data_IF_231670630787
#
_entry.id   IF_231670630787
#
_cell.length_a   1.000
_cell.length_b   1.000
_cell.length_c   1.000
_cell.angle_alpha   90.00
_cell.angle_beta   90.00
_cell.angle_gamma   90.00
#
_symmetry.space_group_name_H-M   'P 1'
#
loop_
_entity.id
_entity.type
_entity.pdbx_description
1 polymer ?
#
# COMPACT_ATOMS: atom_id res chain seq x y z
N UNK A 1 -53.44 1.38 -38.05
CA UNK A 1 -52.73 2.23 -38.78
C UNK A 1 -53.11 3.48 -38.32
N UNK A 2 -51.96 3.99 -37.64
CA UNK A 2 -51.58 5.11 -36.87
C UNK A 2 -49.99 5.77 -36.66
N UNK A 3 -50.16 6.73 -37.98
CA UNK A 3 -49.20 7.91 -36.96
C UNK A 3 -47.51 7.50 -36.62
N UNK A 4 -46.47 7.46 -37.40
CA UNK A 4 -45.36 8.25 -37.94
C UNK A 4 -44.82 9.18 -36.83
N UNK A 5 -43.80 9.48 -37.60
CA UNK A 5 -42.51 10.43 -36.62
C UNK A 5 -41.44 9.83 -35.85
N UNK A 6 -40.30 9.78 -35.25
CA UNK A 6 -39.13 10.70 -36.67
C UNK A 6 -37.84 10.46 -35.64
N UNK A 7 -36.94 10.38 -36.68
CA UNK A 7 -35.52 10.30 -36.70
C UNK A 7 -35.18 11.66 -35.87
N UNK A 8 -34.00 11.73 -34.64
CA UNK A 8 -33.22 12.46 -33.99
C UNK A 8 -31.87 11.94 -33.85
N UNK A 9 -30.99 11.87 -34.51
CA UNK A 9 -29.95 12.18 -35.08
C UNK A 9 -29.14 12.74 -34.12
N UNK A 10 -28.29 12.37 -32.49
CA UNK A 10 -28.16 13.04 -31.45
C UNK A 10 -26.39 13.76 -32.45
N UNK A 11 -26.30 14.46 -32.93
CA UNK A 11 -25.00 15.09 -32.94
C UNK A 11 -23.98 15.09 -31.75
N UNK A 12 -22.90 14.61 -31.18
CA UNK A 12 -22.02 14.96 -30.15
C UNK A 12 -20.94 15.53 -30.64
N UNK A 13 -21.22 16.97 -30.23
CA UNK A 13 -20.02 18.00 -30.81
C UNK A 13 -18.97 17.34 -29.20
N UNK A 14 -17.53 17.07 -30.44
CA UNK A 14 -16.51 16.71 -29.49
C UNK A 14 -16.22 18.87 -29.64
N UNK A 15 -16.29 19.05 -28.04
CA UNK A 15 -15.17 19.82 -27.81
C UNK A 15 -13.77 19.25 -27.45
N UNK A 16 -12.72 19.49 -28.51
CA UNK A 16 -11.46 19.77 -28.31
C UNK A 16 -10.83 21.01 -27.28
N UNK A 17 -10.98 20.66 -26.14
CA UNK A 17 -10.34 21.93 -25.46
C UNK A 17 -8.97 20.94 -25.50
N UNK A 18 -8.07 21.34 -25.89
CA UNK A 18 -7.00 21.70 -25.73
C UNK A 18 -6.64 22.19 -24.93
N UNK A 19 -6.00 21.62 -23.48
CA UNK A 19 -5.49 22.52 -22.21
C UNK A 19 -3.99 22.29 -22.52
N UNK A 20 -3.58 23.48 -23.33
CA UNK A 20 -2.02 23.46 -22.66
C UNK A 20 -1.78 23.97 -21.41
N UNK A 21 -1.28 23.32 -20.44
CA UNK A 21 -0.94 22.94 -19.15
C UNK A 21 0.65 22.67 -18.86
N UNK A 22 1.16 23.97 -18.82
CA UNK A 22 2.58 24.13 -18.22
C UNK A 22 3.71 22.50 -18.43
N UNK A 23 4.88 22.74 -18.63
CA UNK A 23 5.85 22.19 -18.23
C UNK A 23 6.34 23.05 -16.56
N UNK A 24 5.56 21.53 -15.57
CA UNK A 24 6.12 21.89 -14.44
C UNK A 24 6.92 20.82 -14.41
N UNK A 25 8.48 21.20 -14.17
CA UNK A 25 9.73 20.63 -13.80
C UNK A 25 9.50 20.22 -12.33
N UNK A 26 8.71 19.49 -11.95
CA UNK A 26 8.16 18.94 -10.92
C UNK A 26 9.27 17.82 -10.46
N UNK A 27 10.09 18.26 -9.94
CA UNK A 27 11.27 17.45 -9.13
C UNK A 27 10.15 16.78 -7.81
N UNK A 28 10.07 15.51 -8.52
CA UNK A 28 9.16 14.91 -7.90
C UNK A 28 9.74 14.28 -6.74
N UNK A 29 9.60 15.15 -5.34
CA UNK A 29 9.97 14.89 -4.61
C UNK A 29 9.78 12.91 -4.06
N UNK A 30 10.35 12.14 -3.73
CA UNK A 30 9.53 10.36 -3.68
C UNK A 30 9.61 10.22 -2.63
N UNK A 31 7.77 10.85 -2.81
CA UNK A 31 7.24 10.21 -1.87
C UNK A 31 6.81 8.87 -1.21
N UNK A 32 7.00 8.90 0.11
CA UNK A 32 6.65 7.62 0.73
C UNK A 32 5.55 7.16 1.15
N UNK A 33 5.87 5.98 0.30
CA UNK A 33 4.46 5.58 -0.16
C UNK A 33 4.45 3.86 0.18
N UNK A 34 3.35 2.72 0.68
CA UNK A 34 3.03 1.57 0.58
C UNK A 34 1.88 1.30 -0.39
N UNK A 35 2.13 0.62 -1.73
CA UNK A 35 0.97 0.48 -2.58
C UNK A 35 0.78 -1.49 -2.38
N UNK A 36 -0.40 -1.93 -2.31
CA UNK A 36 -0.81 -3.14 -2.73
C UNK A 36 -2.25 -3.48 -3.10
N UNK A 37 -1.97 -4.59 -3.25
CA UNK A 37 -3.34 -5.17 -3.54
C UNK A 37 -4.01 -5.58 -2.70
N UNK A 38 -5.52 -5.48 -2.37
CA UNK A 38 -5.79 -6.81 -1.33
C UNK A 38 -7.25 -7.09 -1.56
N UNK A 39 -7.22 -8.28 -1.92
CA UNK A 39 -8.54 -9.14 -2.56
C UNK A 39 -8.76 -8.72 -3.74
N UNK A 40 -7.81 -8.11 -4.44
CA UNK A 40 -8.05 -7.97 -5.98
C UNK A 40 -8.33 -5.95 -6.03
N UNK A 41 -8.45 -5.55 -4.65
CA UNK A 41 -8.47 -3.82 -4.78
C UNK A 41 -6.99 -3.32 -4.39
N UNK A 42 -6.65 -2.47 -5.77
CA UNK A 42 -5.50 -1.82 -5.27
C UNK A 42 -5.45 -0.89 -4.09
N UNK A 43 -4.31 -0.84 -2.62
CA UNK A 43 -4.57 0.14 -2.24
C UNK A 43 -3.20 1.26 -2.23
N UNK A 44 -2.99 2.35 -1.63
CA UNK A 44 -1.90 2.67 -1.50
C UNK A 44 -2.18 3.81 -0.24
N UNK A 45 -0.95 3.48 0.70
CA UNK A 45 -1.07 4.31 1.73
C UNK A 45 0.27 5.18 2.47
N UNK A 46 -0.60 6.16 2.42
CA UNK A 46 0.43 7.75 1.80
C UNK A 46 0.97 8.14 3.11
N UNK A 47 -0.31 8.74 4.54
CA UNK A 47 0.19 8.87 5.18
C UNK A 47 1.03 7.54 6.37
N UNK A 48 2.31 7.44 6.68
CA UNK A 48 3.12 7.11 6.97
C UNK A 48 3.82 7.93 8.18
N UNK A 49 4.23 6.84 9.45
CA UNK A 49 4.48 7.30 10.45
C UNK A 49 5.87 6.09 10.55
N UNK A 50 7.14 6.72 11.32
CA UNK A 50 8.16 5.51 11.85
C UNK A 50 8.57 5.57 12.71
N UNK A 51 8.79 4.68 13.72
CA UNK A 51 8.81 4.45 14.78
C UNK A 51 10.83 3.98 14.61
N UNK A 52 11.68 4.59 15.64
CA UNK A 52 13.15 3.68 15.64
C UNK A 52 13.13 3.31 17.02
N UNK A 53 13.82 2.69 17.08
CA UNK A 53 14.21 1.88 18.77
C UNK A 53 15.47 1.33 18.59
N UNK A 54 16.31 1.50 19.18
CA UNK A 54 17.65 1.04 19.19
C UNK A 54 18.43 1.15 20.68
N UNK A 55 19.22 -0.38 20.69
CA UNK A 55 20.14 -0.61 21.81
C UNK A 55 20.93 -1.61 21.39
N UNK A 56 21.54 -1.72 22.38
CA UNK A 56 23.11 -2.29 22.32
C UNK A 56 22.66 -3.55 21.40
N UNK A 57 21.67 -4.33 21.15
CA UNK A 57 21.92 -5.98 20.94
C UNK A 57 20.90 -5.44 19.51
N UNK A 58 20.09 -4.60 19.15
CA UNK A 58 19.42 -4.45 18.00
C UNK A 58 18.49 -2.99 17.32
N UNK A 59 18.57 -3.32 16.13
CA UNK A 59 17.36 -1.87 15.68
C UNK A 59 16.32 -2.37 15.32
N UNK A 60 14.60 -2.16 15.59
CA UNK A 60 13.69 -1.95 15.36
C UNK A 60 13.22 -1.17 14.98
N UNK A 61 12.89 -1.24 13.94
CA UNK A 61 11.54 0.23 12.96
C UNK A 61 10.30 -0.49 13.11
N UNK A 62 9.38 0.12 13.42
CA UNK A 62 7.96 -0.03 13.22
C UNK A 62 7.11 1.18 12.51
N UNK A 63 6.85 0.57 11.12
CA UNK A 63 5.92 1.48 10.18
C UNK A 63 4.15 1.15 10.33
N UNK A 64 3.80 2.72 10.49
CA UNK A 64 2.18 2.42 10.69
C UNK A 64 2.09 3.24 9.48
N UNK A 65 1.35 2.67 7.86
CA UNK A 65 0.13 3.44 7.25
C UNK A 65 -1.12 3.50 7.29
N UNK A 66 -1.48 4.36 6.65
CA UNK A 66 -2.85 4.44 6.90
C UNK A 66 -2.80 5.16 5.60
N UNK A 67 -4.52 5.12 5.16
CA UNK A 67 -4.81 6.11 3.39
C UNK A 67 -5.58 7.17 4.25
N UNK A 68 -4.96 8.09 4.10
CA UNK A 68 -5.48 9.75 4.43
C UNK A 68 -7.13 9.93 4.48
N UNK A 69 -7.59 9.52 3.40
CA UNK A 69 -9.22 9.38 3.43
C UNK A 69 -10.29 8.04 3.58
N UNK A 70 -9.21 7.18 4.56
CA UNK A 70 -9.57 5.67 4.77
C UNK A 70 -8.85 5.26 6.23
N UNK A 71 -9.38 6.11 6.97
CA UNK A 71 -8.00 6.11 8.23
C UNK A 71 -8.14 4.77 9.29
N UNK A 72 -9.43 4.10 8.89
CA UNK A 72 -9.60 2.33 9.39
C UNK A 72 -9.60 1.20 8.84
N UNK A 73 -8.53 1.84 7.99
CA UNK A 73 -7.27 0.93 6.53
C UNK A 73 -6.20 1.31 6.98
N UNK A 74 -5.53 0.23 7.88
CA UNK A 74 -3.91 0.78 8.48
C UNK A 74 -3.29 -0.96 7.85
N UNK A 75 -2.08 -0.54 7.77
CA UNK A 75 -1.32 -1.48 7.52
C UNK A 75 0.21 -1.20 8.32
N UNK A 76 0.42 -2.36 9.26
CA UNK A 76 1.94 -2.07 9.75
C UNK A 76 2.72 -2.85 9.29
N UNK A 77 4.43 -2.66 9.43
CA UNK A 77 5.26 -3.84 9.19
C UNK A 77 6.27 -3.31 10.21
N UNK A 78 6.70 -4.11 10.84
CA UNK A 78 8.06 -3.97 11.49
C UNK A 78 9.48 -4.95 11.45
N UNK A 79 10.08 -4.61 11.17
CA UNK A 79 11.85 -4.88 11.06
C UNK A 79 12.67 -4.87 12.07
N UNK A 80 13.10 -5.99 12.69
CA UNK A 80 13.97 -5.93 13.82
C UNK A 80 15.22 -6.68 13.14
N UNK A 81 16.29 -5.75 13.19
CA UNK A 81 17.66 -6.08 13.06
C UNK A 81 18.69 -6.40 13.95
N UNK A 82 18.82 -7.79 14.48
CA UNK A 82 19.89 -8.24 15.06
C UNK A 82 21.39 -8.34 14.98
N UNK A 83 22.31 -8.65 15.25
CA UNK A 83 23.81 -8.82 14.41
C UNK A 83 23.88 -9.98 13.96
N UNK A 84 23.27 -11.30 13.44
CA UNK A 84 23.31 -11.88 13.24
C UNK A 84 21.96 -12.54 12.10
N UNK A 85 20.97 -11.48 12.25
CA UNK A 85 19.76 -11.63 11.57
C UNK A 85 18.65 -10.82 11.79
N UNK A 86 17.59 -11.47 10.03
CA UNK A 86 17.02 -9.45 10.14
C UNK A 86 15.48 -10.42 11.00
N UNK A 87 14.29 -9.86 11.65
CA UNK A 87 13.28 -10.38 11.81
C UNK A 87 12.07 -9.38 10.60
N UNK A 88 10.92 -10.20 10.36
CA UNK A 88 10.02 -9.21 10.07
C UNK A 88 8.59 -9.63 10.40
N UNK A 89 7.93 -8.52 10.36
CA UNK A 89 6.63 -8.76 10.96
C UNK A 89 5.64 -7.31 9.64
N UNK A 90 4.35 -8.48 9.52
CA UNK A 90 3.46 -7.82 9.56
C UNK A 90 2.15 -7.78 9.28
N UNK A 91 1.08 -6.79 9.63
CA UNK A 91 -0.18 -6.43 10.45
C UNK A 91 -0.65 -6.07 9.35
N UNK A 92 -1.75 -6.14 8.81
CA UNK A 92 -3.13 -5.34 8.29
C UNK A 92 -4.17 -5.27 9.50
N UNK A 93 -4.36 -4.30 9.26
CA UNK A 93 -6.17 -4.19 9.67
C UNK A 93 -7.09 -2.95 8.88
N UNK A 94 -8.39 -3.54 9.81
CA UNK A 94 -9.20 -3.19 8.41
C UNK A 94 -10.42 -3.13 9.34
N UNK A 95 -11.02 -1.90 10.00
CA UNK A 95 -12.12 -1.53 10.73
C UNK A 95 -12.38 -2.49 11.71
N UNK A 96 -11.11 -2.67 12.54
CA UNK A 96 -11.24 -3.15 13.40
C UNK A 96 -10.23 -4.65 13.68
N UNK A 97 -10.69 -5.31 12.47
CA UNK A 97 -10.25 -6.52 11.98
C UNK A 97 -8.76 -6.28 12.29
N UNK A 98 -8.38 -7.57 12.53
CA UNK A 98 -6.51 -7.68 12.86
C UNK A 98 -6.26 -8.89 12.03
N UNK A 99 -5.25 -8.93 11.04
CA UNK A 99 -4.67 -10.26 10.01
C UNK A 99 -3.19 -10.09 10.34
N UNK A 100 -3.08 -10.78 9.94
CA UNK A 100 -1.59 -11.54 10.66
C UNK A 100 -0.82 -12.53 10.31
N UNK A 101 0.26 -13.00 9.96
CA UNK A 101 0.81 -13.93 9.90
C UNK A 101 -0.05 -15.23 10.75
N UNK A 102 -0.40 -16.08 9.98
CA UNK A 102 -1.16 -17.40 10.61
C UNK A 102 -0.12 -18.36 10.98
N UNK A 103 -1.02 -18.95 11.97
CA UNK A 103 0.12 -20.03 12.73
C UNK A 103 0.92 -21.37 12.36
N UNK A 104 0.23 -21.84 10.98
CA UNK A 104 0.13 -22.53 10.04
C UNK A 104 1.16 -22.29 9.26
N UNK A 105 2.12 -21.36 9.15
CA UNK A 105 3.22 -21.52 8.12
C UNK A 105 2.82 -20.90 6.93
N UNK A 106 1.97 -19.91 6.74
CA UNK A 106 1.84 -18.89 6.15
C UNK A 106 3.29 -17.68 5.93
N UNK A 107 3.55 -18.05 4.73
CA UNK A 107 4.70 -17.09 4.34
C UNK A 107 4.14 -16.00 3.45
N UNK A 108 4.32 -14.52 4.37
CA UNK A 108 4.34 -13.70 3.83
C UNK A 108 5.75 -13.42 3.13
N UNK A 109 5.92 -13.33 2.02
CA UNK A 109 6.96 -13.41 1.13
C UNK A 109 7.83 -11.30 0.97
N UNK A 110 8.82 -11.46 1.79
CA UNK A 110 9.07 -10.04 1.68
C UNK A 110 10.75 -9.49 0.60
N UNK A 111 10.61 -9.07 0.29
CA UNK A 111 12.08 -8.68 -0.52
C UNK A 111 12.21 -7.29 -0.22
N UNK A 112 13.45 -6.99 0.20
CA UNK A 112 14.05 -5.66 0.21
C UNK A 112 15.30 -5.14 -0.85
N UNK A 113 15.28 -4.58 -1.23
CA UNK A 113 16.53 -4.16 -2.36
C UNK A 113 16.79 -2.77 -1.79
N UNK A 114 16.27 -1.95 -0.80
CA UNK A 114 17.38 -1.02 0.25
C UNK A 114 16.67 -1.33 1.52
N UNK A 115 17.85 -1.28 2.46
CA UNK A 115 17.24 -1.20 3.65
C UNK A 115 18.30 -0.19 4.51
N UNK A 116 18.04 1.04 5.01
CA UNK A 116 19.52 1.87 5.24
C UNK A 116 18.95 2.41 6.69
N UNK A 117 19.46 3.16 7.23
CA UNK A 117 19.40 4.34 7.96
C UNK A 117 18.11 5.54 7.36
N UNK A 118 17.65 5.72 6.42
CA UNK A 118 17.30 6.75 6.48
C UNK A 118 15.85 6.60 5.03
N UNK A 119 15.90 5.40 4.26
CA UNK A 119 15.36 4.62 3.00
C UNK A 119 14.64 2.86 2.96
N UNK A 120 13.58 3.00 2.83
CA UNK A 120 13.30 1.28 3.02
C UNK A 120 12.49 1.30 1.50
N UNK A 121 13.53 0.45 0.57
CA UNK A 121 12.47 -0.05 -0.50
C UNK A 121 12.36 -1.69 -0.46
N UNK A 122 11.51 -1.79 -0.80
CA UNK A 122 11.27 -3.43 -1.57
C UNK A 122 9.71 -3.96 -1.40
N UNK A 123 9.42 -5.57 -2.27
CA UNK A 123 8.29 -5.52 -2.39
C UNK A 123 7.84 -7.11 -1.44
N UNK A 124 6.62 -7.33 -1.45
CA UNK A 124 6.16 -7.91 -0.57
C UNK A 124 4.65 -8.74 -1.35
N UNK A 125 4.55 -10.12 -0.70
CA UNK A 125 3.06 -10.66 -1.20
C UNK A 125 2.95 -11.56 -0.34
N UNK A 126 1.68 -12.25 0.06
CA UNK A 126 0.84 -13.44 0.89
C UNK A 126 -0.32 -13.52 1.14
N UNK A 127 -0.45 -14.27 1.93
CA UNK A 127 -1.77 -14.30 2.90
C UNK A 127 -1.66 -14.02 4.51
N UNK A 128 -2.34 -12.90 4.75
CA UNK A 128 -2.96 -12.90 6.43
C UNK A 128 -4.37 -13.32 6.83
N UNK A 129 -4.15 -13.67 7.76
CA UNK A 129 -5.22 -14.31 8.31
C UNK A 129 -5.84 -13.79 10.23
N UNK A 130 -6.92 -13.90 10.46
CA UNK A 130 -7.64 -13.29 11.32
C UNK A 130 -7.65 -14.37 12.36
N UNK A 131 -8.66 -13.94 13.69
CA UNK A 131 -8.14 -15.01 14.99
C UNK A 131 -9.55 -16.08 14.47
N UNK A 132 -10.60 -15.91 13.44
CA UNK A 132 -11.24 -16.38 13.15
C UNK A 132 -11.10 -17.18 11.81
N UNK A 133 -9.82 -17.05 11.51
CA UNK A 133 -9.12 -17.78 10.03
C UNK A 133 -10.08 -17.53 8.75
N UNK A 134 -10.48 -16.00 8.97
CA UNK A 134 -10.71 -15.26 7.80
C UNK A 134 -9.41 -14.60 7.09
N UNK A 135 -9.64 -14.80 5.77
CA UNK A 135 -7.92 -14.54 5.01
C UNK A 135 -8.13 -13.54 3.92
N UNK A 136 -6.71 -13.10 3.87
CA UNK A 136 -6.77 -11.61 2.94
C UNK A 136 -5.79 -12.26 2.09
N UNK A 137 -6.07 -11.80 1.17
CA UNK A 137 -4.90 -12.09 -0.48
C UNK A 137 -4.05 -10.82 -0.20
N UNK A 138 -2.54 -10.71 -0.39
CA UNK A 138 -1.38 -9.61 -0.60
C UNK A 138 -1.04 -9.93 -2.11
N UNK A 139 -1.13 -9.07 -2.40
CA UNK A 139 -0.41 -9.01 -4.20
C UNK A 139 0.11 -7.45 -4.25
N UNK A 140 1.26 -8.04 -5.13
CA UNK A 140 1.88 -6.70 -6.19
C UNK A 140 2.63 -5.50 -5.23
N UNK A 141 2.27 -6.01 -3.50
CA UNK A 141 2.98 -5.00 -2.27
C UNK A 141 4.29 -4.50 -2.86
N UNK A 142 4.70 -2.93 -2.75
CA UNK A 142 5.74 -1.87 -2.95
C UNK A 142 5.89 -1.30 -1.57
N UNK A 143 7.17 -1.26 -1.03
CA UNK A 143 7.42 -0.32 -0.14
C UNK A 143 8.65 0.82 -0.16
N UNK A 144 7.72 1.67 -0.23
CA UNK A 144 9.06 3.22 -0.58
C UNK A 144 8.88 3.67 0.34
N UNK A 145 9.42 4.41 1.46
CA UNK A 145 9.68 4.93 2.55
C UNK A 145 11.04 5.70 3.01
N UNK A 146 11.03 6.94 3.19
CA UNK A 146 12.14 8.13 3.26
C UNK A 146 11.95 8.27 4.60
N UNK A 147 12.57 8.26 5.74
CA UNK A 147 11.91 8.77 7.01
C UNK A 147 13.37 9.18 7.83
#
# INVERSE_FOLDING_TARGET
>A
MNKLFKLSTLIFCILILTACGSDDDSKSEKESNITVTIDGQQYIFNTIQVSVYENDLFVSREFWARIDNKPNRVISFSMTDYPDSIEHRFIYSQDGKHYTRGMQGTYLNSHFTTNSATELVGTFSGKLYDLDRDSISLENGTIHIIY
#
